data_IF_088987557046
#
_entry.id   IF_088987557046
#
_cell.length_a   1.000
_cell.length_b   1.000
_cell.length_c   1.000
_cell.angle_alpha   90.00
_cell.angle_beta   90.00
_cell.angle_gamma   90.00
#
_symmetry.space_group_name_H-M   'P 1'
#
loop_
_entity.id
_entity.type
_entity.pdbx_description
1 polymer ?
#
# COMPACT_ATOMS: atom_id res chain seq x y z
N UNK A 1 2.10 -12.69 -0.01
CA UNK A 1 2.05 -12.53 -1.67
C UNK A 1 2.87 -13.37 -2.32
N UNK A 2 3.19 -13.81 -3.82
CA UNK A 2 4.53 -14.32 -4.37
C UNK A 2 5.17 -13.68 -5.53
N UNK A 3 6.45 -13.86 -5.60
CA UNK A 3 7.21 -13.17 -7.07
C UNK A 3 6.73 -14.14 -7.80
N UNK A 4 6.35 -13.36 -9.19
CA UNK A 4 6.10 -13.82 -9.90
C UNK A 4 6.98 -14.50 -11.00
N UNK A 5 8.21 -14.43 -10.73
CA UNK A 5 9.40 -15.34 -11.03
C UNK A 5 9.45 -16.82 -10.37
N UNK A 6 9.81 -16.51 -9.16
CA UNK A 6 10.55 -17.68 -8.34
C UNK A 6 9.37 -18.06 -7.35
N UNK A 7 8.30 -17.27 -7.31
CA UNK A 7 7.12 -17.76 -6.88
C UNK A 7 7.25 -18.02 -4.94
N UNK A 8 8.39 -17.55 -4.83
CA UNK A 8 8.68 -17.66 -3.02
C UNK A 8 7.66 -16.30 -2.83
N UNK A 9 7.47 -17.05 -1.31
CA UNK A 9 6.49 -15.95 -0.60
C UNK A 9 7.42 -14.56 -0.17
N UNK A 10 6.30 -13.53 -0.06
CA UNK A 10 7.24 -12.08 0.36
C UNK A 10 6.06 -11.30 0.69
N UNK A 11 6.24 -10.92 2.01
CA UNK A 11 5.08 -9.76 2.53
C UNK A 11 5.65 -8.20 2.47
N UNK A 12 5.23 -6.72 1.33
CA UNK A 12 5.24 -5.58 1.55
C UNK A 12 4.57 -4.83 2.91
N UNK A 13 4.70 -4.37 3.62
CA UNK A 13 4.05 -3.85 4.71
C UNK A 13 4.71 -2.10 4.50
N UNK A 14 3.34 -1.05 4.17
CA UNK A 14 3.75 0.28 4.07
C UNK A 14 3.05 0.98 5.34
N UNK A 15 3.79 1.39 5.87
CA UNK A 15 3.82 2.70 6.60
C UNK A 15 3.28 4.20 6.48
N UNK A 16 1.85 4.22 5.54
CA UNK A 16 1.73 5.47 4.95
C UNK A 16 0.87 6.26 5.72
N UNK A 17 0.91 7.23 6.18
CA UNK A 17 0.30 8.11 7.23
C UNK A 17 -0.16 9.29 6.55
N UNK A 18 -1.37 9.45 5.85
CA UNK A 18 -2.01 10.86 4.50
C UNK A 18 -2.80 11.59 5.75
N UNK A 19 -2.17 12.76 5.57
CA UNK A 19 -2.21 13.87 6.93
C UNK A 19 -3.34 14.90 5.85
N UNK A 20 -4.64 15.16 5.59
CA UNK A 20 -5.00 15.75 5.31
C UNK A 20 -5.60 17.04 6.30
N UNK A 21 -5.35 18.35 5.40
CA UNK A 21 -5.97 19.47 6.22
C UNK A 21 -6.90 20.37 5.09
N UNK A 22 -7.81 20.97 5.72
CA UNK A 22 -8.76 21.53 4.41
C UNK A 22 -10.08 20.76 4.05
N UNK A 23 -9.12 19.97 3.68
CA UNK A 23 -9.93 18.50 2.68
C UNK A 23 -10.74 17.28 3.15
N UNK A 24 -10.98 16.81 2.11
CA UNK A 24 -11.16 15.11 2.62
C UNK A 24 -10.95 14.34 1.05
N UNK A 25 -10.37 12.86 1.44
CA UNK A 25 -10.11 12.14 0.54
C UNK A 25 -11.78 11.71 0.52
N UNK A 26 -11.77 11.25 -1.02
CA UNK A 26 -13.35 10.86 -1.66
C UNK A 26 -13.27 9.57 -2.55
N UNK A 27 -11.81 9.32 -2.51
CA UNK A 27 -11.49 7.60 -3.20
C UNK A 27 -10.39 6.72 -2.64
N UNK A 28 -10.50 5.23 -2.74
CA UNK A 28 -9.46 4.62 -2.80
C UNK A 28 -8.21 5.18 -3.44
N UNK A 29 -7.51 4.98 -2.22
CA UNK A 29 -5.99 5.60 -2.88
C UNK A 29 -5.30 4.52 -2.75
N UNK A 30 -4.30 3.90 -4.30
CA UNK A 30 -3.59 3.14 -4.86
C UNK A 30 -2.58 3.69 -5.55
N UNK A 31 -1.46 2.60 -4.56
CA UNK A 31 0.08 3.23 -4.73
C UNK A 31 0.24 2.30 -5.87
N UNK A 32 1.29 1.89 -6.60
CA UNK A 32 1.99 0.94 -7.43
C UNK A 32 3.65 1.63 -6.72
N UNK A 33 4.12 0.30 -6.67
CA UNK A 33 5.43 -0.15 -5.50
C UNK A 33 6.27 -0.69 -6.71
N UNK A 34 7.50 -0.13 -6.87
CA UNK A 34 8.42 -1.28 -7.51
C UNK A 34 9.27 -1.73 -6.37
N UNK A 35 8.98 -3.13 -6.59
CA UNK A 35 9.71 -4.24 -5.91
C UNK A 35 10.84 -4.87 -6.21
N UNK A 36 11.84 -5.62 -6.00
CA UNK A 36 13.14 -6.38 -6.34
C UNK A 36 13.42 -7.38 -5.64
N UNK A 37 13.13 -8.54 -5.85
CA UNK A 37 12.90 -9.69 -5.21
C UNK A 37 14.10 -10.11 -4.79
N UNK A 38 14.71 -10.41 -3.52
CA UNK A 38 15.82 -11.13 -2.99
C UNK A 38 16.63 -12.13 -3.77
N UNK A 39 15.67 -13.19 -3.42
CA UNK A 39 15.51 -14.49 -3.94
C UNK A 39 16.25 -14.75 -5.47
N UNK A 40 15.69 -13.58 -6.61
CA UNK A 40 15.87 -14.46 -8.04
C UNK A 40 16.38 -12.78 -8.64
N UNK A 41 16.15 -11.51 -7.86
CA UNK A 41 16.55 -10.15 -8.32
C UNK A 41 15.43 -9.71 -9.40
N UNK A 42 14.65 -10.28 -9.73
CA UNK A 42 13.19 -9.94 -10.90
C UNK A 42 12.59 -8.56 -9.85
N UNK A 43 12.94 -7.62 -11.00
CA UNK A 43 11.91 -6.53 -10.75
C UNK A 43 10.79 -6.22 -11.60
N UNK A 44 9.68 -5.86 -10.12
CA UNK A 44 7.90 -6.00 -11.12
C UNK A 44 7.27 -4.73 -9.92
N UNK A 45 6.41 -4.63 -10.46
CA UNK A 45 5.68 -3.91 -9.47
C UNK A 45 4.33 -4.20 -9.02
N UNK A 46 3.74 -4.09 -8.02
CA UNK A 46 2.59 -4.37 -7.28
C UNK A 46 1.78 -3.12 -7.33
N UNK A 47 0.39 -3.33 -7.73
CA UNK A 47 -0.28 -2.07 -7.13
C UNK A 47 -0.78 -2.93 -5.29
N UNK A 48 -1.15 -1.71 -5.11
CA UNK A 48 -0.85 -1.80 -3.11
C UNK A 48 -2.36 -0.90 -2.94
N UNK A 49 -3.76 -1.44 -3.25
CA UNK A 49 -5.07 -1.11 -2.57
C UNK A 49 -4.90 -0.79 -1.11
N UNK A 50 -5.05 0.51 -0.40
CA UNK A 50 -5.34 0.59 0.88
C UNK A 50 -6.74 0.70 1.05
N UNK A 51 -7.09 -1.17 1.48
CA UNK A 51 -8.54 -1.60 1.69
C UNK A 51 -8.69 -0.43 3.28
N UNK A 52 -8.13 0.35 3.63
CA UNK A 52 -7.99 0.57 4.70
C UNK A 52 -9.29 1.76 5.45
N UNK A 53 -10.20 1.12 5.98
CA UNK A 53 -11.18 1.61 6.74
C UNK A 53 -11.22 2.53 7.42
N UNK A 54 -11.05 3.64 6.97
CA UNK A 54 -11.17 5.31 7.17
C UNK A 54 -11.92 5.36 8.60
N UNK A 55 -11.33 4.92 9.32
CA UNK A 55 -12.24 5.26 10.97
C UNK A 55 -12.45 6.47 11.17
N UNK A 56 -13.44 7.62 10.54
CA UNK A 56 -13.16 8.91 10.89
C UNK A 56 -13.51 9.37 12.22
N UNK A 57 -12.73 9.16 13.37
CA UNK A 57 -12.88 9.39 14.66
C UNK A 57 -12.98 11.24 14.52
N UNK A 58 -14.66 11.47 14.31
CA UNK A 58 -15.20 12.97 15.09
C UNK A 58 -14.37 13.01 16.28
N UNK A 59 -13.65 14.24 16.28
CA UNK A 59 -13.35 15.23 17.80
C UNK A 59 -14.51 15.44 17.65
N UNK A 60 -15.18 15.53 18.31
CA UNK A 60 -16.57 16.91 19.21
C UNK A 60 -15.93 17.64 20.15
N UNK A 61 -15.94 18.82 19.81
CA UNK A 61 -15.41 19.81 20.61
C UNK A 61 -17.21 20.16 21.11
#
# INVERSE_FOLDING_TARGET
MKCPKCQKEFQIQLGSKIIVKGCKILTAVTAVVTTQCENCHAVFQVPINSKSIMSVKKKED
#
